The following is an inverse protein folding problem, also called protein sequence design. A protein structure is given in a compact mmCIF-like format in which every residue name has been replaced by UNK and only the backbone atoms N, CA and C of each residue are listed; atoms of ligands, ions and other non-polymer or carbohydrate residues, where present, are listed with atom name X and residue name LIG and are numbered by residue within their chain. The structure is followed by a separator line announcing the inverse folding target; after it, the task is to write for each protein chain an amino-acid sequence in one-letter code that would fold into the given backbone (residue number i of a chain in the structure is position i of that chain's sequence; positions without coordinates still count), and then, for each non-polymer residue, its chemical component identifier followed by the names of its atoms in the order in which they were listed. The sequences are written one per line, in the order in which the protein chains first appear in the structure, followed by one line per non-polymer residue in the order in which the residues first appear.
data_IF_547373695130
#
_entry.id   IF_547373695130
#
_cell.length_a   1.000
_cell.length_b   1.000
_cell.length_c   1.000
_cell.angle_alpha   90.00
_cell.angle_beta   90.00
_cell.angle_gamma   90.00
#
_symmetry.space_group_name_H-M   'P 1'
#
loop_
_entity.id
_entity.type
_entity.pdbx_description
1 polymer ?
#
# COMPACT_ATOMS: atom_id res chain seq x y z
N UNK A 1 -4.76 -18.01 -1.73
CA UNK A 1 -3.95 -17.16 -0.49
C UNK A 1 -3.75 -15.42 -1.32
N UNK A 2 -4.22 -14.29 -0.77
CA UNK A 2 -3.78 -12.87 -1.72
C UNK A 2 -2.61 -12.22 -0.73
N UNK A 3 -1.81 -11.00 -0.97
CA UNK A 3 -0.82 -10.55 -0.50
C UNK A 3 -1.22 -8.95 -0.91
N UNK A 4 -1.68 -8.28 -0.11
CA UNK A 4 -2.06 -6.16 -0.39
C UNK A 4 -0.92 -5.58 0.39
N UNK A 5 0.14 -4.91 -0.98
CA UNK A 5 1.28 -4.02 -0.28
C UNK A 5 0.35 -2.71 -0.19
N UNK A 6 0.20 -2.00 0.40
CA UNK A 6 0.51 -0.09 0.81
C UNK A 6 1.65 0.58 0.98
N UNK A 7 1.92 1.53 0.64
CA UNK A 7 2.94 2.59 1.31
C UNK A 7 2.71 3.90 0.11
N UNK A 8 3.50 4.61 0.49
CA UNK A 8 3.81 5.63 -0.69
C UNK A 8 4.70 5.50 -1.30
N UNK A 9 4.63 6.04 -2.52
CA UNK A 9 5.43 6.21 -3.57
C UNK A 9 7.33 6.01 -3.20
N UNK A 10 8.12 5.42 -4.13
CA UNK A 10 9.05 5.58 -3.85
C UNK A 10 9.06 4.50 -2.27
N UNK A 11 8.95 4.03 -1.83
CA UNK A 11 9.27 2.82 -1.11
C UNK A 11 10.12 1.68 -0.91
N UNK A 12 9.34 1.20 -2.27
CA UNK A 12 10.06 0.00 -2.97
C UNK A 12 9.14 -1.21 -3.27
N UNK A 13 7.46 -0.55 -3.06
CA UNK A 13 6.21 -1.74 -3.01
C UNK A 13 6.82 -2.60 -3.90
N UNK A 14 6.51 -1.84 -5.54
CA UNK A 14 6.34 -2.95 -6.64
C UNK A 14 7.69 -4.10 -6.59
N UNK A 15 8.98 -3.34 -6.45
CA UNK A 15 9.53 -4.37 -6.15
C UNK A 15 9.73 -5.31 -5.49
N UNK A 16 9.10 -5.07 -3.89
CA UNK A 16 8.86 -6.38 -3.38
C UNK A 16 8.04 -7.04 -3.97
N UNK A 17 6.63 -6.44 -4.37
CA UNK A 17 5.54 -7.51 -5.24
C UNK A 17 5.86 -8.10 -6.24
N UNK A 18 6.50 -8.16 -6.93
CA UNK A 18 7.22 -8.84 -7.90
C UNK A 18 8.27 -9.66 -7.38
N UNK A 19 8.73 -9.53 -6.74
CA UNK A 19 9.70 -10.33 -5.75
C UNK A 19 8.97 -11.96 -4.88
N UNK A 20 7.56 -11.38 -4.15
CA UNK A 20 6.63 -12.27 -3.62
C UNK A 20 6.08 -13.19 -5.07
N UNK A 21 5.72 -12.56 -6.10
CA UNK A 21 5.46 -12.94 -7.22
C UNK A 21 6.13 -14.07 -7.43
N UNK A 22 7.31 -13.93 -7.50
CA UNK A 22 8.08 -15.01 -8.12
C UNK A 22 8.24 -16.00 -7.02
N UNK A 23 8.70 -16.12 -6.27
CA UNK A 23 8.85 -16.64 -4.79
C UNK A 23 7.57 -17.43 -4.52
N UNK A 24 6.19 -17.07 -4.79
CA UNK A 24 4.90 -17.80 -4.77
C UNK A 24 3.94 -18.29 -5.29
N UNK A 25 4.58 -17.87 -6.55
CA UNK A 25 3.89 -18.20 -7.78
C UNK A 25 2.45 -17.49 -7.99
N UNK A 26 2.29 -16.23 -7.48
CA UNK A 26 1.43 -15.36 -7.23
C UNK A 26 1.14 -14.43 -8.55
N UNK A 27 -0.15 -13.62 -9.22
CA UNK A 27 0.29 -13.21 -10.14
C UNK A 27 0.32 -12.11 -9.88
N UNK A 28 1.22 -10.80 -10.24
CA UNK A 28 1.32 -9.38 -9.82
C UNK A 28 0.28 -8.57 -10.61
N UNK A 29 -0.68 -7.55 -9.77
CA UNK A 29 -1.53 -6.62 -10.11
C UNK A 29 -1.13 -5.15 -9.42
N UNK A 30 -1.53 -4.43 -9.99
CA UNK A 30 -0.76 -2.90 -9.66
C UNK A 30 -2.56 -2.35 -10.01
N UNK A 31 -2.83 -2.06 -8.57
CA UNK A 31 -4.52 -1.38 -8.56
C UNK A 31 -3.96 0.55 -8.80
N UNK A 32 -4.63 0.86 -9.93
CA UNK A 32 -4.79 2.35 -10.58
C UNK A 32 -5.90 3.30 -9.99
N UNK A 33 -6.27 2.72 -9.44
CA UNK A 33 -7.89 3.23 -9.38
C UNK A 33 -8.69 2.87 -8.28
N UNK A 34 -9.76 3.62 -8.24
CA UNK A 34 -10.47 2.90 -7.01
C UNK A 34 -12.06 2.43 -7.35
N UNK A 35 -12.27 1.33 -6.55
CA UNK A 35 -13.11 0.25 -6.48
C UNK A 35 -14.54 0.22 -5.78
N UNK A 36 -15.31 0.01 -6.16
CA UNK A 36 -16.49 0.33 -5.38
C UNK A 36 -15.96 -1.48 -4.20
N UNK A 37 -16.93 -1.72 -3.23
CA UNK A 37 -16.54 -2.91 -2.23
C UNK A 37 -16.87 -4.26 -3.14
N UNK A 38 -18.01 -4.51 -3.73
CA UNK A 38 -18.18 -5.98 -4.37
C UNK A 38 -16.87 -5.92 -5.60
N UNK A 39 -16.35 -5.23 -6.35
CA UNK A 39 -15.53 -5.21 -6.74
C UNK A 39 -13.87 -5.60 -6.47
N UNK A 40 -13.69 -5.34 -4.83
CA UNK A 40 -12.55 -5.75 -4.10
C UNK A 40 -12.92 -6.81 -3.79
N UNK A 41 -14.21 -7.27 -2.87
CA UNK A 41 -14.53 -8.68 -2.86
C UNK A 41 -14.11 -9.45 -4.21
N UNK A 42 -15.00 -9.50 -5.17
CA UNK A 42 -14.90 -10.32 -6.66
C UNK A 42 -13.38 -10.64 -6.22
N UNK A 43 -12.52 -9.40 -6.57
CA UNK A 43 -10.88 -9.60 -6.86
C UNK A 43 -10.08 -10.25 -5.89
N UNK A 44 -10.44 -10.52 -4.51
CA UNK A 44 -10.58 -11.22 -3.12
C UNK A 44 -10.76 -12.94 -3.33
N UNK A 45 -12.29 -12.77 -3.79
CA UNK A 45 -12.61 -14.18 -3.74
C UNK A 45 -11.68 -15.01 -5.03
N UNK A 46 -11.66 -14.31 -6.12
CA UNK A 46 -10.71 -14.89 -7.50
C UNK A 46 -9.29 -15.58 -6.63
N UNK A 47 -8.93 -14.77 -5.94
CA UNK A 47 -7.66 -15.51 -5.47
C UNK A 47 -5.89 -15.63 -6.24
N UNK A 48 -5.07 -15.64 -5.66
CA UNK A 48 -3.64 -15.89 -6.40
C UNK A 48 -2.90 -14.38 -6.78
N UNK A 49 -3.46 -13.45 -6.36
CA UNK A 49 -2.53 -12.09 -6.51
C UNK A 49 -1.59 -11.50 -5.50
N UNK A 50 -1.05 -10.59 -5.89
CA UNK A 50 -0.18 -9.97 -5.50
C UNK A 50 -0.11 -8.18 -5.87
N UNK A 51 -0.76 -7.72 -4.91
CA UNK A 51 -1.67 -6.06 -5.08
C UNK A 51 -0.97 -5.03 -4.80
N UNK A 52 -0.28 -4.68 -6.10
CA UNK A 52 -0.01 -3.34 -5.60
C UNK A 52 -0.42 -2.03 -5.44
N UNK A 53 -0.52 -1.61 -3.68
CA UNK A 53 -2.15 -0.63 -3.52
C UNK A 53 -3.10 -1.71 -3.81
N UNK A 54 -4.34 -1.57 -2.80
CA UNK A 54 -5.23 -1.86 -2.58
C UNK A 54 -6.34 -0.74 -2.20
N UNK A 55 -7.20 -1.11 -1.48
CA UNK A 55 -8.26 -0.45 -0.76
C UNK A 55 -8.06 0.94 -0.47
N UNK A 56 -7.07 0.85 0.76
CA UNK A 56 -6.45 2.16 1.45
C UNK A 56 -6.43 3.17 0.67
N UNK A 57 -5.42 3.36 -0.64
CA UNK A 57 -4.93 4.08 -1.37
C UNK A 57 -6.23 5.25 -1.49
N UNK A 58 -7.75 4.92 -1.26
CA UNK A 58 -8.57 5.96 -1.34
C UNK A 58 -8.84 6.91 -0.49
N UNK A 59 -8.10 6.08 0.57
CA UNK A 59 -8.59 7.41 1.76
C UNK A 59 -6.73 7.75 2.32
N UNK A 60 -5.91 7.52 1.21
CA UNK A 60 -4.83 8.35 1.42
C UNK A 60 -4.80 9.46 0.31
N UNK A 61 -4.93 9.54 -0.73
CA UNK A 61 -4.76 9.96 -2.21
C UNK A 61 -5.96 10.63 -2.88
N UNK A 62 -7.16 10.37 -2.28
CA UNK A 62 -8.55 10.95 -2.71
C UNK A 62 -9.27 11.45 -1.54
N UNK A 63 -10.27 12.78 -2.17
CA UNK A 63 -10.75 13.57 -1.37
C UNK A 63 -12.31 12.44 -1.33
N UNK A 64 -12.94 12.51 -0.40
CA UNK A 64 -14.16 12.01 0.38
C UNK A 64 -15.28 11.80 -0.96
N UNK A 65 -15.18 12.71 -1.47
CA UNK A 65 -16.03 12.71 -2.99
C UNK A 65 -15.03 11.72 -4.24
N UNK A 66 -14.40 11.73 -4.42
CA UNK A 66 -13.87 10.96 -5.06
C UNK A 66 -13.70 8.92 -4.40
N UNK A 67 -14.31 9.31 -3.86
CA UNK A 67 -13.64 7.56 -2.87
C UNK A 67 -15.24 6.78 -3.17
N UNK A 68 -14.61 5.46 -3.44
CA UNK A 68 -15.60 4.68 -3.98
C UNK A 68 -15.89 3.38 -2.69
N UNK A 69 -15.33 3.89 -1.43
CA UNK A 69 -16.07 3.23 0.05
C UNK A 69 -15.89 4.12 0.48
N UNK A 70 -16.89 3.29 1.55
CA UNK A 70 -16.79 4.10 3.04
C UNK A 70 -16.01 3.48 3.90
N UNK A 71 -16.09 4.28 5.35
CA UNK A 71 -15.07 3.85 6.41
C UNK A 71 -15.88 2.36 6.67
N UNK A 72 -16.90 2.38 6.83
CA UNK A 72 -17.65 1.07 7.24
C UNK A 72 -17.51 -0.02 6.64
N UNK A 73 -17.45 0.00 4.74
CA UNK A 73 -16.94 -0.78 3.93
C UNK A 73 -15.35 -1.26 4.26
N UNK A 74 -14.46 -0.43 4.56
CA UNK A 74 -13.04 -0.91 4.76
C UNK A 74 -12.97 -1.40 5.60
N UNK A 75 -13.43 -1.57 6.77
CA UNK A 75 -13.25 -2.43 8.01
C UNK A 75 -14.34 -3.39 7.11
N UNK A 76 -15.26 -3.73 6.74
CA UNK A 76 -15.77 -4.84 6.80
C UNK A 76 -14.79 -6.22 5.78
N UNK A 77 -14.69 -5.06 4.50
CA UNK A 77 -13.30 -5.78 4.13
C UNK A 77 -11.73 -6.35 4.72
N UNK A 78 -11.46 -5.02 6.00
CA UNK A 78 -10.52 -5.73 6.58
C UNK A 78 -10.43 -6.48 7.69
N UNK A 79 -12.15 -6.77 8.35
CA UNK A 79 -12.43 -7.59 9.44
C UNK A 79 -12.87 -8.90 8.80
N UNK A 80 -13.46 -9.03 8.25
CA UNK A 80 -14.16 -10.07 7.36
C UNK A 80 -13.61 -10.43 6.13
N UNK A 81 -13.67 -9.81 5.04
CA UNK A 81 -13.00 -10.27 3.63
C UNK A 81 -11.31 -11.04 3.92
N UNK A 82 -10.80 -10.08 4.39
CA UNK A 82 -8.93 -10.21 4.54
C UNK A 82 -9.02 -11.52 5.02
N UNK A 83 -9.52 -12.11 6.35
CA UNK A 83 -9.46 -13.31 6.89
C UNK A 83 -10.04 -14.28 6.18
N UNK A 84 -11.50 -14.23 5.49
CA UNK A 84 -11.83 -14.90 4.77
C UNK A 84 -11.48 -15.52 3.26
N UNK A 85 -10.61 -14.72 2.42
CA UNK A 85 -9.72 -15.17 1.42
C UNK A 85 -8.30 -15.22 1.52
N UNK A 86 -7.98 -15.75 2.95
CA UNK A 86 -6.88 -15.69 3.40
C UNK A 86 -5.75 -14.68 2.50
N UNK A 87 -5.93 -13.55 3.04
CA UNK A 87 -5.40 -11.88 2.61
C UNK A 87 -4.35 -11.48 3.41
N UNK A 88 -2.85 -11.60 3.31
CA UNK A 88 -2.17 -11.09 4.08
C UNK A 88 -1.75 -9.23 3.81
N UNK A 89 -1.44 -8.85 4.63
CA UNK A 89 -1.51 -7.41 4.43
C UNK A 89 -0.47 -6.63 4.68
N UNK A 90 0.82 -5.92 3.86
CA UNK A 90 2.44 -5.49 4.11
C UNK A 90 1.82 -4.11 4.03
N UNK A 91 2.42 -3.42 4.90
CA UNK A 91 2.66 -1.90 4.29
C UNK A 91 4.04 -1.76 4.56
N UNK A 92 4.59 -1.00 3.51
CA UNK A 92 6.20 -0.98 3.08
C UNK A 92 6.34 0.47 3.09
N UNK A 93 6.73 0.75 4.18
CA UNK A 93 7.57 2.15 4.89
C UNK A 93 8.81 2.19 4.41
N UNK A 94 9.45 4.04 4.19
CA UNK A 94 10.66 4.20 4.11
C UNK A 94 10.98 5.59 4.69
N UNK A 95 12.17 6.44 4.86
CA UNK A 95 12.66 7.47 5.51
C UNK A 95 12.37 8.53 4.58
N UNK A 96 11.60 9.49 4.65
CA UNK A 96 11.39 10.61 3.73
C UNK A 96 12.57 10.77 2.79
N UNK A 97 13.55 11.18 3.47
CA UNK A 97 14.78 11.23 2.35
C UNK A 97 15.21 10.27 1.29
N UNK A 98 15.09 8.94 1.48
CA UNK A 98 15.13 8.06 0.68
C UNK A 98 14.30 7.97 -0.15
N UNK A 99 13.02 7.93 0.05
CA UNK A 99 11.80 8.38 -0.71
C UNK A 99 11.69 9.25 -1.58
N UNK A 100 12.26 10.79 -1.23
CA UNK A 100 12.85 11.91 -2.30
C UNK A 100 14.32 11.45 -3.46
N UNK A 101 14.92 11.23 -2.56
CA UNK A 101 15.98 10.63 -3.67
C UNK A 101 16.14 9.81 -4.86
N UNK A 102 14.52 8.71 -4.59
CA UNK A 102 13.95 7.71 -5.24
C UNK A 102 13.06 8.24 -6.19
N UNK A 103 12.39 9.54 -5.59
CA UNK A 103 11.35 10.03 -7.13
C UNK A 103 12.00 11.03 -7.82
N UNK A 104 13.39 11.48 -7.00
CA UNK A 104 13.78 12.30 -8.03
C UNK A 104 14.66 11.38 -8.93
N UNK A 105 15.32 10.19 -8.97
CA UNK A 105 15.95 9.11 -9.41
C UNK A 105 15.26 8.68 -10.80
N UNK A 106 13.72 8.79 -10.58
CA UNK A 106 12.82 8.46 -11.37
C UNK A 106 12.28 9.46 -12.40
N UNK A 107 12.97 10.89 -12.08
CA UNK A 107 12.40 11.86 -12.78
C UNK A 107 11.08 12.47 -12.30
N UNK A 108 10.54 11.99 -11.18
CA UNK A 108 9.30 12.43 -10.84
C UNK A 108 9.37 13.72 -9.33
N UNK A 109 10.38 14.15 -9.86
CA UNK A 109 10.83 15.50 -8.92
C UNK A 109 12.32 16.19 -9.16
N UNK A 110 12.53 17.11 -8.73
CA UNK A 110 14.20 18.00 -8.83
C UNK A 110 14.47 18.41 -7.34
N UNK A 111 15.68 18.37 -7.46
CA UNK A 111 16.52 19.08 -6.26
C UNK A 111 15.74 20.45 -5.90
N UNK A 112 15.10 21.40 -6.80
CA UNK A 112 14.47 22.57 -6.66
C UNK A 112 13.34 22.47 -5.50
N UNK A 113 12.60 21.66 -5.34
CA UNK A 113 11.05 21.71 -5.05
C UNK A 113 11.44 20.63 -3.78
N UNK A 114 12.74 19.96 -3.10
CA UNK A 114 12.50 19.31 -1.77
C UNK A 114 11.83 19.36 -0.95
N UNK A 115 11.63 20.86 -0.06
CA UNK A 115 10.88 20.76 0.56
C UNK A 115 9.77 20.94 0.56
N UNK A 116 9.07 21.28 -0.53
CA UNK A 116 8.10 20.70 -1.31
C UNK A 116 7.70 19.30 -1.23
N UNK A 117 8.29 18.48 -1.54
CA UNK A 117 8.50 17.33 -1.48
C UNK A 117 8.80 16.62 0.08
N UNK A 118 9.26 17.51 0.25
CA UNK A 118 9.27 16.71 1.77
C UNK A 118 8.27 16.65 2.75
N UNK A 119 7.51 17.85 2.70
CA UNK A 119 6.24 18.23 3.06
C UNK A 119 4.83 17.11 2.46
N UNK A 120 5.19 17.17 1.56
CA UNK A 120 3.83 16.27 0.43
C UNK A 120 4.22 14.76 0.87
N UNK A 121 5.48 14.01 1.17
CA UNK A 121 5.70 12.88 1.62
C UNK A 121 5.51 12.75 2.83
N UNK A 122 5.68 13.30 3.93
CA UNK A 122 5.55 13.32 5.42
C UNK A 122 4.07 13.25 5.43
N UNK A 123 3.18 13.91 4.60
CA UNK A 123 2.08 14.14 5.11
C UNK A 123 1.26 12.87 4.36
N UNK A 124 1.62 12.28 3.11
CA UNK A 124 1.03 10.95 2.74
C UNK A 124 1.71 9.85 3.80
N UNK A 125 2.75 10.09 4.28
CA UNK A 125 3.06 8.59 4.99
C UNK A 125 2.19 8.85 6.65
N UNK A 126 2.32 10.03 6.82
CA UNK A 126 1.45 10.34 8.04
C UNK A 126 -0.17 9.90 7.85
N UNK A 127 -0.32 10.27 6.71
CA UNK A 127 -1.84 9.67 6.97
C UNK A 127 -2.05 8.19 6.55
N UNK A 128 -1.15 7.85 6.02
CA UNK A 128 -1.03 6.03 5.72
C UNK A 128 -1.40 5.39 7.20
N UNK A 129 -0.57 5.80 7.75
CA UNK A 129 -0.54 5.43 9.51
C UNK A 129 -1.93 6.09 10.73
N UNK A 130 -2.37 6.99 10.07
CA UNK A 130 -3.54 7.46 10.57
C UNK A 130 -4.70 6.25 10.13
N UNK A 131 -4.65 5.89 8.77
CA UNK A 131 -5.88 4.92 8.13
C UNK A 131 -5.16 3.71 8.44
N UNK A 132 -4.32 3.63 8.68
CA UNK A 132 -4.04 2.14 8.85
C UNK A 132 -4.58 1.76 10.59
N UNK A 133 -4.62 2.47 11.26
CA UNK A 133 -4.57 2.55 12.62
C UNK A 133 -6.20 2.96 12.89
N UNK A 134 -7.09 3.52 12.06
CA UNK A 134 -8.28 3.60 12.32
C UNK A 134 -8.80 2.54 11.92
N UNK A 135 -8.32 1.62 10.59
CA UNK A 135 -9.07 0.49 10.20
C UNK A 135 -8.93 -0.63 11.35
N UNK A 136 -7.47 -0.47 12.12
CA UNK A 136 -7.43 -1.80 12.91
C UNK A 136 -7.00 -2.85 11.88
N UNK A 137 -6.22 -2.78 10.81
CA UNK A 137 -6.09 -4.07 10.17
C UNK A 137 -4.82 -4.62 11.15
N UNK A 138 -4.56 -6.21 11.37
CA UNK A 138 -3.61 -6.36 11.60
C UNK A 138 -2.38 -6.20 9.96
N UNK A 139 -1.19 -5.90 10.21
CA UNK A 139 -0.45 -5.51 8.83
C UNK A 139 1.10 -5.88 9.80
N UNK A 140 1.64 -6.40 8.62
CA UNK A 140 3.46 -6.62 8.53
C UNK A 140 4.09 -5.57 7.58
N UNK A 141 4.70 -5.01 8.72
CA UNK A 141 5.77 -3.75 8.50
C UNK A 141 7.16 -4.06 8.02
N UNK A 142 7.32 -3.81 6.36
CA UNK A 142 8.29 -3.82 5.51
C UNK A 142 9.14 -2.66 5.87
N UNK A 143 10.10 -2.52 6.05
CA UNK A 143 11.71 -1.84 6.03
C UNK A 143 12.12 -1.62 4.34
N UNK A 144 11.48 -0.49 3.98
CA UNK A 144 11.64 0.00 2.35
C UNK A 144 13.38 0.51 1.90
N UNK A 145 14.33 0.74 3.41
CA UNK A 145 15.43 1.17 3.21
C UNK A 145 16.30 -0.04 2.22
N UNK A 146 15.87 -1.33 2.70
CA UNK A 146 17.36 -2.23 1.98
C UNK A 146 17.03 -2.81 0.82
N UNK A 147 15.78 -2.60 0.25
CA UNK A 147 15.04 -3.80 -0.69
C UNK A 147 14.51 -4.69 -0.32
N UNK A 148 14.50 -5.72 -0.61
CA UNK A 148 13.53 -7.19 -0.29
C UNK A 148 14.03 -7.62 0.26
N UNK A 149 14.95 -7.28 1.58
CA UNK A 149 15.51 -8.23 2.95
C UNK A 149 15.48 -7.45 3.99
N UNK A 150 14.42 -6.78 4.33
CA UNK A 150 14.43 -6.63 5.59
C UNK A 150 12.79 -6.75 5.72
N UNK A 151 12.53 -7.37 6.63
CA UNK A 151 11.19 -7.63 6.94
C UNK A 151 11.34 -7.38 8.88
N UNK A 152 10.50 -6.24 9.02
CA UNK A 152 10.54 -6.39 10.51
C UNK A 152 9.04 -6.56 10.91
N UNK A 153 9.44 -8.03 11.84
CA UNK A 153 7.88 -8.39 12.58
C UNK A 153 7.75 -7.20 13.46
N UNK A 154 6.59 -6.58 13.81
CA UNK A 154 5.98 -5.86 14.87
C UNK A 154 5.18 -7.14 15.85
N UNK A 155 5.49 -7.31 16.42
CA UNK A 155 4.66 -8.06 17.19
C UNK A 155 3.87 -7.09 18.13
#
# INVERSE_FOLDING_TARGET
MNIVIEGCDGTGKSTIAKHLCEMLGLQYWHESQPRNLQEYVQMLDYGGFVFDRFCFGQFVYNTPDQRKLTVEELKYLTEKVFPATNTVFLYVDAHTDTIIKRLIERGEGNEKIIPEMTKYIKNIRGTYRSVLRQAGVPYIEINGEGGANYVKQNN
#
